data_IF_174643811218
#
_entry.id   IF_174643811218
#
_cell.length_a   1.000
_cell.length_b   1.000
_cell.length_c   1.000
_cell.angle_alpha   90.00
_cell.angle_beta   90.00
_cell.angle_gamma   90.00
#
_symmetry.space_group_name_H-M   'P 1'
#
loop_
_entity.id
_entity.type
_entity.pdbx_description
1 polymer ?
#
# COMPACT_ATOMS: atom_id res chain seq x y z
N UNK A 1 -7.96 15.21 0.55
CA UNK A 1 -7.01 14.70 -0.25
C UNK A 1 -5.72 15.41 0.35
N UNK A 2 -4.39 15.30 0.90
CA UNK A 2 -3.46 15.57 1.20
C UNK A 2 -2.78 16.18 -0.09
N UNK A 3 -1.44 16.67 0.16
CA UNK A 3 -0.79 16.92 -1.49
C UNK A 3 0.36 15.94 -1.28
N UNK A 4 0.83 15.98 -2.59
CA UNK A 4 1.12 14.42 -3.00
C UNK A 4 2.40 14.75 -2.55
N UNK A 5 3.07 13.75 -2.07
CA UNK A 5 4.67 13.37 -1.21
C UNK A 5 5.06 12.16 -1.78
N UNK A 6 6.42 12.10 -1.77
CA UNK A 6 6.92 10.68 -1.88
C UNK A 6 6.73 9.82 -0.76
N UNK A 7 6.61 8.61 -0.87
CA UNK A 7 6.19 7.28 0.24
C UNK A 7 7.34 6.49 0.17
N UNK A 8 7.86 5.90 0.96
CA UNK A 8 8.84 4.63 0.99
C UNK A 8 8.07 3.77 1.94
N UNK A 9 8.24 2.43 1.90
CA UNK A 9 8.07 1.28 2.99
C UNK A 9 7.97 -0.05 2.86
N UNK A 10 7.29 -0.99 3.34
CA UNK A 10 6.71 -2.01 3.07
C UNK A 10 5.27 -2.10 3.02
N UNK A 11 5.26 -3.08 1.64
CA UNK A 11 3.24 -3.14 1.20
C UNK A 11 3.02 -4.35 1.18
N UNK A 12 2.35 -5.22 2.10
CA UNK A 12 1.46 -6.38 2.30
C UNK A 12 0.29 -6.05 1.14
N UNK A 13 0.59 -6.92 0.50
CA UNK A 13 -0.27 -6.93 -1.06
C UNK A 13 -1.01 -8.94 -0.66
N UNK A 14 -1.69 -8.57 0.32
CA UNK A 14 -3.40 -9.13 0.61
C UNK A 14 -4.42 -9.07 -0.07
N UNK A 15 -5.17 -9.63 -0.39
CA UNK A 15 -7.03 -9.24 -0.87
C UNK A 15 -7.49 -8.53 0.39
N UNK A 16 -7.83 -9.28 1.55
CA UNK A 16 -8.62 -8.40 2.80
C UNK A 16 -7.65 -7.98 3.57
N UNK A 17 -6.28 -8.64 4.00
CA UNK A 17 -5.48 -8.20 5.32
C UNK A 17 -4.40 -6.54 4.13
N UNK A 18 -4.38 -6.33 3.07
CA UNK A 18 -3.46 -5.46 2.28
C UNK A 18 -3.17 -4.68 3.72
N UNK A 19 -2.24 -3.95 3.62
CA UNK A 19 -1.31 -2.69 4.55
C UNK A 19 -0.17 -2.64 3.81
N UNK A 20 0.00 -0.87 4.11
CA UNK A 20 1.13 0.07 4.02
C UNK A 20 1.79 0.15 5.04
N UNK A 21 2.73 -0.04 5.28
CA UNK A 21 3.96 0.40 6.49
C UNK A 21 5.11 1.48 6.15
N UNK A 22 5.14 2.57 6.52
CA UNK A 22 5.70 3.46 5.97
C UNK A 22 7.20 3.11 6.69
N UNK A 23 8.47 3.71 5.88
CA UNK A 23 9.49 3.67 6.31
C UNK A 23 9.67 4.72 7.36
N UNK A 24 11.01 4.24 8.42
CA UNK A 24 11.43 3.21 8.57
C UNK A 24 10.44 1.87 8.94
N UNK A 25 10.27 0.78 8.23
CA UNK A 25 9.76 -0.49 8.92
C UNK A 25 10.60 -1.79 8.92
N UNK A 26 10.75 -2.34 9.45
CA UNK A 26 11.35 -3.66 9.16
C UNK A 26 10.39 -5.08 9.38
N UNK A 27 9.05 -5.06 9.89
CA UNK A 27 8.18 -5.58 9.35
C UNK A 27 6.79 -4.82 9.11
N UNK A 28 5.95 -6.05 8.25
CA UNK A 28 4.92 -5.50 7.36
C UNK A 28 3.84 -6.28 7.40
N UNK A 29 3.55 -7.06 8.85
CA UNK A 29 1.83 -8.06 8.65
C UNK A 29 0.52 -7.19 8.82
N UNK A 30 -0.32 -7.85 8.77
CA UNK A 30 -1.73 -7.50 9.43
C UNK A 30 -1.92 -6.47 10.79
N UNK A 31 -0.83 -7.49 11.39
CA UNK A 31 -0.88 -7.21 12.64
C UNK A 31 -0.14 -6.30 12.94
N UNK A 32 0.96 -5.55 12.26
CA UNK A 32 1.76 -4.39 12.83
C UNK A 32 1.15 -3.21 13.29
N UNK A 33 1.77 -3.24 14.22
CA UNK A 33 1.56 -1.38 15.04
C UNK A 33 1.29 -0.71 14.47
N UNK A 34 0.16 0.00 14.86
CA UNK A 34 0.15 1.49 14.13
C UNK A 34 -1.39 1.63 13.12
N UNK A 35 -1.36 3.23 12.53
CA UNK A 35 -2.56 3.17 11.83
C UNK A 35 -2.62 2.02 10.39
N UNK A 36 -3.55 1.70 10.29
CA UNK A 36 -3.96 0.51 8.58
C UNK A 36 -3.73 1.80 7.58
N UNK A 37 -3.34 1.30 6.54
CA UNK A 37 -3.11 2.01 5.38
C UNK A 37 -3.20 1.32 4.30
N UNK A 38 -4.33 1.48 3.67
CA UNK A 38 -4.96 0.80 1.91
C UNK A 38 -4.37 1.57 1.37
N UNK A 39 -3.54 0.56 -0.03
CA UNK A 39 -3.06 1.20 -1.32
C UNK A 39 -3.88 0.85 -1.76
N UNK A 40 -4.29 2.46 -3.29
CA UNK A 40 -4.74 1.89 -4.24
C UNK A 40 -4.08 1.97 -5.33
N UNK A 41 -4.06 2.30 -6.64
CA UNK A 41 -3.28 2.36 -7.53
C UNK A 41 -4.19 3.23 -8.34
N UNK A 42 -3.80 4.81 -9.03
CA UNK A 42 -4.79 5.65 -10.05
C UNK A 42 -4.39 5.08 -11.04
N UNK A 43 -5.50 5.02 -11.71
CA UNK A 43 -5.99 4.79 -13.38
C UNK A 43 -5.16 4.47 -14.43
N UNK A 44 -4.19 5.52 -14.40
CA UNK A 44 -2.61 5.84 -15.33
C UNK A 44 -1.85 5.23 -14.92
N UNK A 45 -1.41 4.26 -14.15
CA UNK A 45 -0.62 3.28 -13.92
C UNK A 45 -0.63 2.07 -14.38
N UNK A 46 -0.01 1.59 -15.09
CA UNK A 46 -0.37 0.50 -16.18
C UNK A 46 -0.50 -0.41 -15.44
N UNK A 47 -1.45 -1.92 -15.83
CA UNK A 47 -1.64 -3.68 -15.13
C UNK A 47 0.54 -3.81 -14.96
N UNK A 48 0.92 -3.63 -16.22
CA UNK A 48 1.94 -4.26 -15.89
C UNK A 48 2.89 -3.96 -15.00
N UNK A 49 2.90 -2.78 -14.52
CA UNK A 49 3.54 -2.09 -13.47
C UNK A 49 3.12 -2.56 -12.24
N UNK A 50 2.11 -2.97 -11.77
CA UNK A 50 1.30 -3.15 -10.90
C UNK A 50 1.70 -4.57 -10.41
N UNK A 51 1.45 -4.94 -9.28
CA UNK A 51 1.47 -6.56 -8.44
C UNK A 51 0.15 -6.95 -9.50
N UNK A 52 0.59 -8.65 -10.06
CA UNK A 52 -0.93 -9.79 -10.52
C UNK A 52 -1.29 -9.85 -9.33
N UNK A 53 -3.02 -9.29 -9.40
CA UNK A 53 -3.73 -9.98 -8.64
C UNK A 53 -4.01 -11.24 -9.07
N UNK A 54 -3.37 -12.21 -8.47
CA UNK A 54 -3.71 -13.96 -8.57
C UNK A 54 -3.88 -14.19 -6.97
N UNK A 55 -4.44 -13.68 -5.93
CA UNK A 55 -5.02 -13.82 -4.60
C UNK A 55 -3.55 -14.32 -3.83
N UNK A 56 -2.38 -14.42 -4.27
CA UNK A 56 -1.63 -14.79 -3.65
C UNK A 56 -0.77 -13.84 -2.72
N UNK A 57 -0.31 -14.04 -1.20
CA UNK A 57 0.19 -13.24 -0.55
C UNK A 57 1.64 -12.77 -0.93
N UNK A 58 1.67 -11.18 -1.13
CA UNK A 58 3.37 -10.89 -1.40
C UNK A 58 3.78 -9.82 -0.43
N UNK A 59 4.86 -9.44 -0.10
CA UNK A 59 5.44 -9.00 0.72
C UNK A 59 6.23 -7.71 -0.19
N UNK A 60 6.25 -6.73 -0.26
CA UNK A 60 7.10 -5.57 -1.16
C UNK A 60 7.55 -4.17 -0.47
N UNK A 61 8.73 -4.40 -0.63
CA UNK A 61 9.56 -3.37 -0.90
C UNK A 61 9.09 -2.10 -1.87
N UNK A 62 8.34 -0.83 -1.55
CA UNK A 62 7.59 -0.28 -2.28
C UNK A 62 7.83 1.43 -2.08
N UNK A 63 8.20 2.36 -3.52
CA UNK A 63 8.57 3.92 -3.49
C UNK A 63 7.87 4.26 -3.94
N UNK A 64 6.82 5.04 -3.74
CA UNK A 64 6.31 5.94 -4.87
C UNK A 64 5.73 7.60 -4.62
N UNK A 65 5.35 8.35 -5.22
CA UNK A 65 4.23 9.66 -5.44
C UNK A 65 2.65 9.45 -5.52
N UNK A 66 2.25 9.43 -4.10
CA UNK A 66 1.01 9.29 -3.51
C UNK A 66 0.33 10.73 -2.65
N UNK A 67 -1.35 10.63 -2.48
CA UNK A 67 -1.48 11.42 -1.91
C UNK A 67 -2.21 10.41 -0.70
N UNK A 68 -2.62 10.83 0.49
CA UNK A 68 -3.66 10.33 1.56
C UNK A 68 -4.80 10.80 1.95
N UNK A 69 -5.37 10.10 2.16
CA UNK A 69 -6.84 11.08 3.03
C UNK A 69 -6.34 11.61 3.84
N UNK A 70 -7.04 13.12 3.60
CA UNK A 70 -6.66 14.25 5.02
C UNK A 70 -7.56 13.48 6.55
N UNK A 71 -8.28 13.11 6.22
CA UNK A 71 -9.22 12.78 7.50
C UNK A 71 -9.29 10.92 7.05
N UNK A 72 -9.02 10.24 8.36
CA UNK A 72 -9.60 8.78 8.90
C UNK A 72 -11.29 8.46 8.61
N UNK A 73 -11.27 7.47 7.77
CA UNK A 73 -12.15 6.32 7.39
C UNK A 73 -12.48 4.91 7.24
N UNK A 74 -13.29 4.51 6.91
CA UNK A 74 -12.95 2.83 6.29
C UNK A 74 -13.08 2.91 5.00
N UNK A 75 -11.57 2.02 4.84
CA UNK A 75 -11.13 1.86 3.53
C UNK A 75 -10.99 0.70 3.46
N UNK A 76 -10.42 0.12 1.70
CA UNK A 76 -10.20 -1.58 1.59
C UNK A 76 -11.02 -1.84 1.67
N UNK A 77 -10.99 -3.27 1.57
CA UNK A 77 -11.81 -4.97 1.65
C UNK A 77 -12.42 -4.85 3.02
N UNK A 78 -13.38 -4.72 3.49
CA UNK A 78 -14.59 -4.28 4.22
C UNK A 78 -14.17 -3.76 5.41
N UNK A 79 -13.66 -2.27 4.43
CA UNK A 79 -13.28 -1.27 5.38
C UNK A 79 -13.03 -1.41 6.46
N UNK A 80 -11.42 -1.95 7.00
CA UNK A 80 -10.94 -2.09 7.76
C UNK A 80 -9.53 -1.52 7.75
N UNK A 81 -9.61 -0.24 6.46
CA UNK A 81 -8.09 0.40 7.27
C UNK A 81 -8.71 1.51 7.71
N UNK A 82 -7.74 2.74 8.49
CA UNK A 82 -8.03 4.03 8.80
C UNK A 82 -7.86 5.12 8.10
N UNK A 83 -6.57 4.83 6.88
CA UNK A 83 -6.38 5.28 5.90
C UNK A 83 -6.47 4.79 4.60
N UNK A 84 -6.29 5.74 3.48
CA UNK A 84 -6.18 5.21 1.95
C UNK A 84 -4.56 6.50 1.46
N UNK A 85 -4.15 5.60 0.61
CA UNK A 85 -3.39 6.08 -0.21
C UNK A 85 -3.03 5.81 -1.57
N UNK A 86 -3.60 6.71 -2.73
CA UNK A 86 -3.39 6.87 -3.77
C UNK A 86 -2.18 7.21 -4.28
N UNK A 87 -1.78 5.77 -5.01
CA UNK A 87 -0.23 6.00 -5.62
C UNK A 87 -0.43 6.44 -7.51
N UNK A 88 0.30 7.66 -7.01
CA UNK A 88 -0.16 8.30 -8.80
C UNK A 88 1.41 8.46 -10.03
N UNK A 89 2.33 7.58 -8.75
CA UNK A 89 3.91 7.18 -9.60
C UNK A 89 4.29 5.88 -8.67
N UNK A 90 4.47 5.33 -9.47
CA UNK A 90 5.40 4.18 -9.07
C UNK A 90 7.09 4.42 -9.23
N UNK A 91 7.66 4.69 -8.12
CA UNK A 91 9.31 4.34 -8.27
C UNK A 91 9.85 3.15 -8.14
N UNK A 92 9.44 2.98 -6.81
CA UNK A 92 9.94 1.24 -7.32
C UNK A 92 9.21 0.34 -6.82
N UNK A 93 9.07 -1.32 -7.09
CA UNK A 93 8.42 -2.25 -6.28
C UNK A 93 9.27 -3.91 -6.77
N UNK A 94 9.86 -3.82 -5.65
CA UNK A 94 10.61 -5.17 -5.16
C UNK A 94 10.35 -6.14 -4.58
N UNK A 95 10.13 -7.54 -5.03
CA UNK A 95 9.63 -8.55 -3.95
C UNK A 95 10.79 -8.78 -2.97
N UNK A 96 10.11 -8.56 -1.52
CA UNK A 96 11.11 -9.06 -0.41
C UNK A 96 10.41 -10.53 0.06
N UNK A 97 9.59 -11.04 -0.29
CA UNK A 97 9.15 -12.18 0.39
C UNK A 97 7.71 -12.88 -0.42
N UNK A 98 7.42 -14.19 -0.36
CA UNK A 98 6.21 -14.65 -1.21
C UNK A 98 5.89 -15.67 0.22
N UNK A 99 4.30 -15.51 0.52
CA UNK A 99 4.25 -16.42 1.92
C UNK A 99 3.35 -17.42 0.85
#
# INVERSE_FOLDING_TARGET
>A
MDKARRWEGLWLDEFEGSRFCAAPADDCTYHSAGERVWLTFAEEIRATERPAFDGKIRLYQIEFIGRQTSEPGHFGHAGTSDRKIVVEELLKLELVSRN
#
